data_IF_410197956915
#
_entry.id   IF_410197956915
#
_cell.length_a   1.000
_cell.length_b   1.000
_cell.length_c   1.000
_cell.angle_alpha   90.00
_cell.angle_beta   90.00
_cell.angle_gamma   90.00
#
_symmetry.space_group_name_H-M   'P 1'
#
loop_
_entity.id
_entity.type
_entity.pdbx_description
1 polymer ?
#
# COMPACT_ATOMS: atom_id res chain seq x y z
N UNK A 1 -1.60 10.56 21.01
CA UNK A 1 -2.72 9.66 20.89
C UNK A 1 -3.32 9.46 22.13
N UNK A 2 -4.40 9.57 22.64
CA UNK A 2 -5.05 9.18 23.81
C UNK A 2 -4.93 7.33 23.90
N UNK A 3 -4.67 6.67 24.43
CA UNK A 3 -4.73 4.72 24.65
C UNK A 3 -6.27 4.72 24.74
N UNK A 4 -7.46 5.52 24.69
CA UNK A 4 -8.57 5.00 24.86
C UNK A 4 -9.59 5.03 23.23
N UNK A 5 -8.85 5.29 22.28
CA UNK A 5 -9.50 5.42 20.74
C UNK A 5 -8.84 4.11 20.09
N UNK A 6 -7.96 3.34 20.36
CA UNK A 6 -7.47 2.64 19.42
C UNK A 6 -8.19 1.28 19.85
N UNK A 7 -8.36 0.54 18.75
CA UNK A 7 -8.70 -1.14 18.67
C UNK A 7 -8.04 -1.73 19.43
N UNK A 8 -8.12 -2.64 20.07
CA UNK A 8 -7.24 -3.55 20.81
C UNK A 8 -5.94 -4.16 19.41
N UNK A 9 -5.38 -4.11 19.73
CA UNK A 9 -4.09 -4.75 19.04
C UNK A 9 -4.16 -6.11 18.42
N UNK A 10 -3.59 -6.98 17.60
CA UNK A 10 -3.41 -7.96 17.58
C UNK A 10 -1.88 -9.13 18.43
N UNK A 11 -2.46 -10.20 18.51
CA UNK A 11 -0.50 -10.34 19.20
C UNK A 11 0.33 -10.69 17.87
N UNK A 12 1.53 -9.49 17.77
CA UNK A 12 2.26 -9.54 17.61
C UNK A 12 2.21 -8.18 16.29
N UNK A 13 0.44 -7.74 15.85
CA UNK A 13 0.74 -6.86 15.33
C UNK A 13 1.32 -5.88 15.06
N UNK A 14 1.91 -5.15 14.12
CA UNK A 14 2.65 -3.84 13.59
C UNK A 14 2.42 -3.33 12.57
N UNK A 15 2.88 -2.22 12.37
CA UNK A 15 3.10 -1.54 10.86
C UNK A 15 4.86 -2.13 10.26
N UNK A 16 5.21 -1.94 8.85
CA UNK A 16 6.04 -2.59 8.12
C UNK A 16 6.70 -0.69 7.94
N UNK A 17 8.25 -0.86 8.11
CA UNK A 17 8.85 0.45 7.37
C UNK A 17 9.05 0.46 5.78
N UNK A 18 7.61 0.86 5.44
CA UNK A 18 7.49 1.15 3.92
C UNK A 18 7.95 2.11 3.54
N UNK A 19 8.98 3.20 3.53
CA UNK A 19 9.31 4.03 3.25
C UNK A 19 8.51 5.48 3.32
N UNK A 20 7.96 5.89 4.22
CA UNK A 20 6.80 6.65 4.63
C UNK A 20 5.61 5.98 4.18
N UNK A 21 4.92 4.92 2.98
CA UNK A 21 3.96 5.30 2.67
C UNK A 21 3.03 3.98 3.28
N UNK A 22 3.39 3.73 4.72
CA UNK A 22 2.43 2.48 5.58
C UNK A 22 1.72 3.83 6.38
N UNK A 23 1.49 5.15 6.02
CA UNK A 23 0.53 5.58 6.66
C UNK A 23 0.18 6.44 5.35
N UNK A 24 -1.12 7.03 5.52
CA UNK A 24 -1.85 8.00 4.44
C UNK A 24 -2.74 9.17 5.29
N UNK A 25 -2.78 10.20 4.80
CA UNK A 25 -3.64 11.59 5.35
C UNK A 25 -4.53 11.71 4.16
N UNK A 26 -5.66 12.44 4.73
CA UNK A 26 -6.62 13.62 4.01
C UNK A 26 -7.04 14.60 4.73
N UNK A 27 -7.33 15.73 4.14
CA UNK A 27 -8.57 16.59 4.44
C UNK A 27 -9.29 16.00 5.96
N UNK A 28 -9.86 16.91 6.59
CA UNK A 28 -11.10 16.57 7.31
C UNK A 28 -10.59 15.56 8.64
N UNK A 29 -9.28 15.14 8.95
CA UNK A 29 -8.99 14.60 9.83
C UNK A 29 -8.53 13.46 9.62
N UNK A 30 -8.85 12.75 8.23
CA UNK A 30 -8.12 11.35 7.69
C UNK A 30 -7.00 10.93 7.76
N UNK A 31 -6.89 9.68 8.50
CA UNK A 31 -6.02 9.13 8.12
C UNK A 31 -6.25 7.57 8.34
N UNK A 32 -5.07 6.51 7.43
CA UNK A 32 -5.30 4.80 7.01
C UNK A 32 -4.22 5.04 7.65
N UNK A 33 -3.54 3.69 8.53
CA UNK A 33 -2.60 3.20 8.54
C UNK A 33 -2.23 1.47 7.95
N UNK A 34 -1.53 0.80 7.26
CA UNK A 34 -1.41 -0.34 7.21
C UNK A 34 -0.76 -1.14 8.53
N UNK A 35 -0.95 -2.21 8.35
CA UNK A 35 -0.24 -3.02 9.55
C UNK A 35 -0.71 -4.36 9.31
N UNK A 36 0.25 -5.20 9.74
CA UNK A 36 0.45 -6.34 9.17
C UNK A 36 1.08 -7.03 10.63
N UNK A 37 2.18 -8.14 10.57
CA UNK A 37 2.38 -9.29 11.71
C UNK A 37 1.61 -9.93 12.52
N UNK A 38 0.58 -10.10 12.05
CA UNK A 38 -0.62 -11.21 12.64
C UNK A 38 -1.34 -11.86 12.17
N UNK A 39 -2.21 -12.44 12.93
CA UNK A 39 -2.94 -13.51 12.11
C UNK A 39 -3.83 -13.57 10.55
N UNK A 40 -3.84 -11.97 11.31
CA UNK A 40 -4.57 -11.20 9.78
C UNK A 40 -4.21 -9.93 9.53
N UNK A 41 -4.24 -9.15 7.72
CA UNK A 41 -3.19 -7.96 7.90
C UNK A 41 -4.69 -6.91 8.16
N UNK A 42 -4.83 -5.65 9.02
CA UNK A 42 -5.53 -4.76 8.97
C UNK A 42 -5.55 -3.38 8.30
N UNK A 43 -6.05 -2.64 7.86
CA UNK A 43 -6.48 -0.97 7.76
C UNK A 43 -6.90 -0.44 9.14
N UNK A 44 -5.86 0.29 10.10
CA UNK A 44 -6.50 1.29 10.59
C UNK A 44 -7.03 2.31 9.84
N UNK A 45 -7.96 3.18 10.64
CA UNK A 45 -9.00 4.71 9.98
C UNK A 45 -9.20 5.20 11.12
N UNK A 46 -9.42 6.55 10.86
CA UNK A 46 -9.51 7.34 11.73
C UNK A 46 -10.34 8.86 10.78
N UNK A 47 -10.83 9.33 11.38
CA UNK A 47 -12.07 10.53 10.45
C UNK A 47 -12.18 11.84 11.37
N UNK A 48 -11.73 11.71 12.73
CA UNK A 48 -11.41 12.58 13.73
C UNK A 48 -10.22 13.38 14.33
N UNK A 49 -9.05 13.20 13.70
CA UNK A 49 -7.84 13.99 13.59
C UNK A 49 -7.03 12.85 14.53
N UNK A 50 -7.31 11.66 14.37
CA UNK A 50 -6.36 10.61 15.16
C UNK A 50 -7.27 10.23 16.92
N UNK A 51 -8.33 10.62 17.12
CA UNK A 51 -9.04 11.04 18.17
C UNK A 51 -9.59 9.46 18.46
N UNK A 52 -10.46 9.09 17.86
CA UNK A 52 -10.64 7.53 17.71
C UNK A 52 -10.25 7.00 16.19
N UNK A 53 -10.38 5.49 16.38
CA UNK A 53 -9.52 4.76 15.14
C UNK A 53 -10.54 3.10 15.23
N UNK A 54 -10.86 3.17 14.08
CA UNK A 54 -11.34 1.99 13.52
C UNK A 54 -10.53 1.03 12.41
N UNK A 55 -10.97 -0.73 12.75
CA UNK A 55 -10.05 -1.03 11.67
C UNK A 55 -10.68 -2.52 10.88
N UNK A 56 -10.41 -2.18 9.52
CA UNK A 56 -11.37 -3.37 8.54
C UNK A 56 -9.75 -4.35 8.30
N UNK A 57 -10.33 -5.31 8.48
CA UNK A 57 -9.70 -6.38 7.58
C UNK A 57 -9.32 -6.57 6.33
N UNK A 58 -8.17 -6.64 5.69
CA UNK A 58 -7.62 -6.80 4.56
C UNK A 58 -7.41 -8.14 3.84
N UNK A 59 -8.23 -9.00 2.89
CA UNK A 59 -8.36 -10.08 2.29
C UNK A 59 -6.63 -10.62 1.88
N UNK A 60 -5.12 -9.73 2.47
CA UNK A 60 -3.87 -10.44 1.99
C UNK A 60 -3.61 -10.78 2.38
N UNK A 61 -2.25 -12.18 2.25
CA UNK A 61 -1.31 -12.86 3.10
C UNK A 61 -1.17 -12.11 4.12
N UNK A 62 -1.48 -13.36 5.37
CA UNK A 62 -0.86 -12.58 6.89
C UNK A 62 -0.11 -13.70 7.41
N UNK A 63 -0.27 -13.35 8.84
CA UNK A 63 0.88 -14.07 9.41
C UNK A 63 2.60 -13.22 9.79
N UNK A 64 3.43 -14.43 10.54
CA UNK A 64 4.88 -13.21 11.14
C UNK A 64 5.62 -12.84 9.64
N UNK A 65 6.11 -11.70 9.65
CA UNK A 65 6.60 -11.07 8.71
C UNK A 65 5.87 -10.99 7.11
N UNK A 66 4.35 -11.31 7.10
CA UNK A 66 3.18 -10.96 6.20
C UNK A 66 2.10 -9.94 6.79
N UNK A 67 1.72 -9.31 5.41
CA UNK A 67 0.60 -7.96 5.63
C UNK A 67 0.54 -7.08 4.71
N UNK A 68 0.00 -5.84 5.40
CA UNK A 68 0.04 -4.52 4.08
C UNK A 68 1.50 -4.06 4.78
N UNK A 69 1.86 -3.66 3.74
CA UNK A 69 3.31 -2.21 3.89
C UNK A 69 3.13 -1.59 3.55
N UNK A 70 2.28 -0.77 3.04
CA UNK A 70 1.67 0.65 1.83
C UNK A 70 0.35 0.40 1.70
N UNK A 71 0.32 1.80 2.25
CA UNK A 71 -1.57 2.29 1.48
C UNK A 71 -1.03 3.88 0.89
N UNK A 72 -2.21 3.62 -0.49
CA UNK A 72 -2.57 5.03 -0.97
C UNK A 72 -3.72 5.48 -1.07
N UNK A 73 -4.50 6.50 -0.85
CA UNK A 73 -5.65 7.52 -1.34
C UNK A 73 -5.54 7.93 -2.56
N UNK A 74 -6.63 7.72 -3.58
CA UNK A 74 -6.84 8.74 -4.34
C UNK A 74 -7.60 9.90 -4.20
N UNK A 75 -8.61 9.32 -2.88
CA UNK A 75 -9.60 10.16 -2.39
C UNK A 75 -9.87 10.11 -1.18
N UNK A 76 -11.36 10.92 -0.24
CA UNK A 76 -11.83 9.83 0.81
C UNK A 76 -12.65 8.51 0.82
N UNK A 77 -12.34 8.38 -0.60
CA UNK A 77 -13.25 7.05 -0.67
C UNK A 77 -12.59 5.86 -1.45
N UNK A 78 -11.94 6.15 -2.44
CA UNK A 78 -11.20 5.15 -3.20
C UNK A 78 -9.58 5.54 -2.37
N UNK A 79 -8.86 4.00 -2.62
CA UNK A 79 -7.71 3.24 -1.83
C UNK A 79 -7.38 2.42 -2.11
N UNK A 80 -5.99 1.99 -2.28
CA UNK A 80 -5.20 0.49 -2.45
C UNK A 80 -4.08 0.23 -1.67
N UNK A 81 -4.27 -0.43 -0.78
CA UNK A 81 -3.21 -0.83 0.01
C UNK A 81 -2.73 -1.93 -0.39
N UNK A 82 -0.96 -2.36 -0.57
CA UNK A 82 -0.14 -3.06 -0.75
C UNK A 82 0.55 -3.60 -0.13
N UNK A 83 1.41 -4.94 0.04
CA UNK A 83 2.22 -5.72 0.85
C UNK A 83 2.60 -7.21 0.15
N UNK A 84 2.39 -8.29 1.04
CA UNK A 84 3.05 -9.60 0.90
C UNK A 84 4.03 -10.27 2.23
N UNK A 85 4.49 -11.44 2.53
CA UNK A 85 5.49 -12.08 2.72
C UNK A 85 6.86 -10.95 2.55
N UNK A 86 7.48 -10.04 3.54
CA UNK A 86 8.76 -9.11 3.49
C UNK A 86 9.96 -10.03 3.89
N UNK A 87 9.26 -11.64 4.13
CA UNK A 87 10.68 -12.63 4.45
C UNK A 87 11.21 -13.08 3.71
N UNK A 88 9.90 -13.26 1.99
CA UNK A 88 10.24 -13.93 1.08
C UNK A 88 10.31 -13.24 -0.27
N UNK A 89 11.48 -13.24 -1.19
CA UNK A 89 11.71 -12.50 -2.18
C UNK A 89 11.13 -12.87 -3.52
N UNK A 90 10.77 -14.29 -3.64
CA UNK A 90 10.09 -14.35 -4.98
C UNK A 90 8.99 -14.88 -5.16
N UNK A 91 8.41 -15.03 -4.06
CA UNK A 91 7.23 -15.77 -3.79
C UNK A 91 5.71 -14.55 -4.15
N UNK A 92 5.01 -15.05 -5.15
CA UNK A 92 3.61 -14.05 -5.59
C UNK A 92 2.64 -14.91 -4.70
N UNK A 93 1.69 -13.80 -3.82
CA UNK A 93 0.96 -13.76 -3.12
C UNK A 93 -0.35 -12.58 -3.30
N UNK A 94 -1.39 -13.07 -2.82
CA UNK A 94 -2.77 -12.23 -2.44
C UNK A 94 -1.96 -10.84 -1.74
N UNK A 95 -1.78 -9.75 -2.24
CA UNK A 95 -0.84 -8.54 -1.73
C UNK A 95 -0.97 -7.56 -2.45
N UNK A 96 -2.27 -7.03 -2.83
CA UNK A 96 -3.06 -5.95 -3.42
C UNK A 96 -4.64 -5.83 -3.09
N UNK A 97 -5.08 -4.91 -2.47
CA UNK A 97 -6.63 -4.57 -2.12
C UNK A 97 -6.83 -3.30 -2.43
N UNK A 98 -8.57 -2.81 -2.76
CA UNK A 98 -8.80 -1.79 -2.94
C UNK A 98 -9.83 -1.72 -2.06
N UNK A 99 -10.24 -0.30 -1.55
CA UNK A 99 -11.37 0.01 -0.93
C UNK A 99 -12.04 1.27 -2.10
N UNK A 100 -13.29 1.18 -1.93
CA UNK A 100 -14.39 2.09 -2.30
C UNK A 100 -15.40 2.66 -1.84
N UNK A 101 -14.88 2.72 0.01
CA UNK A 101 -15.93 3.14 0.81
C UNK A 101 -14.55 3.57 1.88
N UNK A 102 -13.95 4.08 1.36
CA UNK A 102 -13.27 4.89 2.81
C UNK A 102 -12.24 4.39 3.39
N UNK A 103 -12.08 2.86 3.06
CA UNK A 103 -10.69 1.79 3.92
C UNK A 103 -12.04 0.92 5.00
N UNK A 104 -13.69 1.14 4.62
CA UNK A 104 -14.59 0.34 5.57
C UNK A 104 -14.42 -0.88 5.04
N UNK A 105 -14.19 -1.14 4.25
CA UNK A 105 -13.82 -2.69 3.69
C UNK A 105 -13.03 -2.52 2.53
N UNK A 106 -12.41 -4.00 1.97
CA UNK A 106 -11.41 -4.44 1.68
C UNK A 106 -11.60 -5.28 0.04
N UNK A 107 -11.36 -5.33 -1.11
CA UNK A 107 -11.46 -6.39 -2.20
C UNK A 107 -9.87 -6.58 -3.00
N UNK A 108 -9.77 -8.05 -3.14
CA UNK A 108 -8.61 -8.61 -3.66
C UNK A 108 -8.89 -7.76 -4.93
N UNK A 109 -7.33 -6.96 -5.51
CA UNK A 109 -7.37 -6.87 -6.75
C UNK A 109 -5.95 -8.02 -7.65
N UNK A 110 -6.33 -8.17 -8.86
CA UNK A 110 -5.37 -9.13 -9.65
C UNK A 110 -3.93 -8.91 -8.95
N UNK A 111 -3.41 -10.04 -9.35
CA UNK A 111 -2.15 -10.18 -8.43
C UNK A 111 -0.84 -9.26 -9.45
N UNK A 112 0.32 -8.38 -8.95
CA UNK A 112 1.27 -7.88 -9.51
C UNK A 112 1.97 -9.21 -10.54
N UNK A 113 2.99 -8.77 -11.42
CA UNK A 113 3.74 -9.88 -11.72
C UNK A 113 5.26 -9.51 -11.61
N UNK A 114 5.41 -8.41 -10.39
CA UNK A 114 6.53 -8.27 -9.50
C UNK A 114 6.65 -9.38 -8.70
N UNK A 115 7.77 -10.25 -8.46
CA UNK A 115 7.73 -11.20 -7.79
C UNK A 115 7.99 -10.69 -6.21
N UNK A 116 7.47 -11.07 -5.18
CA UNK A 116 7.74 -10.77 -3.64
C UNK A 116 6.67 -9.82 -3.40
N UNK A 117 7.49 -9.67 -1.67
CA UNK A 117 6.36 -8.13 -1.57
C UNK A 117 6.42 -6.85 -2.03
N UNK A 118 5.08 -6.60 -2.28
CA UNK A 118 4.89 -4.88 -2.81
C UNK A 118 5.19 -3.95 -1.86
N UNK A 119 7.01 -3.81 -1.42
CA UNK A 119 7.28 -2.84 -0.26
C UNK A 119 6.45 -1.20 -0.25
N UNK A 120 5.78 -0.92 -1.89
CA UNK A 120 5.32 0.32 -1.67
C UNK A 120 4.45 0.21 -3.05
N UNK A 121 3.72 1.24 -2.74
CA UNK A 121 2.34 1.41 -3.75
C UNK A 121 1.97 2.81 -3.70
N UNK A 122 1.67 3.28 -4.81
CA UNK A 122 1.27 4.39 -4.85
C UNK A 122 0.18 4.90 -5.94
N UNK A 123 -1.35 5.51 -5.82
CA UNK A 123 -1.97 6.36 -6.55
C UNK A 123 -0.85 7.47 -6.85
N UNK A 124 -0.92 7.62 -8.69
CA UNK A 124 -0.41 8.95 -9.57
C UNK A 124 -1.29 10.13 -9.03
N UNK A 125 -1.04 10.93 -8.39
CA UNK A 125 -2.30 12.48 -8.71
C UNK A 125 -2.15 12.69 -9.84
N UNK A 126 -3.43 13.52 -10.23
CA UNK A 126 -3.94 13.82 -11.74
C UNK A 126 -4.87 12.66 -12.74
N UNK A 127 -4.83 11.32 -12.24
CA UNK A 127 -5.34 10.45 -12.76
C UNK A 127 -6.61 9.85 -12.66
N UNK A 128 -7.04 10.44 -11.69
CA UNK A 128 -8.13 10.11 -11.05
C UNK A 128 -8.94 8.87 -10.46
N UNK A 129 -7.48 8.41 -10.03
CA UNK A 129 -7.32 6.98 -9.55
C UNK A 129 -6.97 5.60 -10.33
N UNK A 130 -6.98 6.05 -11.43
CA UNK A 130 -6.56 4.61 -12.46
C UNK A 130 -4.66 4.46 -12.56
N UNK A 131 -4.31 5.54 -12.51
CA UNK A 131 -2.91 4.93 -12.66
C UNK A 131 -2.46 4.74 -11.08
N UNK A 132 -1.85 3.35 -11.23
CA UNK A 132 -1.39 2.84 -10.06
C UNK A 132 0.23 2.86 -10.45
N UNK A 133 1.17 2.81 -9.37
CA UNK A 133 2.39 2.41 -9.08
C UNK A 133 2.56 1.48 -8.32
N UNK A 134 3.42 0.17 -8.25
CA UNK A 134 3.98 -0.39 -7.10
C UNK A 134 5.27 -0.91 -7.77
N UNK A 135 6.01 -1.28 -6.28
CA UNK A 135 7.35 -1.52 -6.18
C UNK A 135 8.12 -2.56 -5.29
N UNK A 136 8.60 -3.38 -5.34
CA UNK A 136 9.34 -4.50 -4.47
C UNK A 136 10.86 -4.95 -5.07
N UNK A 137 11.17 -5.77 -4.00
CA UNK A 137 12.68 -6.78 -4.95
C UNK A 137 12.46 -7.70 -5.95
N UNK A 138 11.19 -7.70 -6.59
CA UNK A 138 11.05 -8.00 -7.70
C UNK A 138 10.93 -7.25 -8.84
N UNK A 139 11.01 -6.28 -8.72
CA UNK A 139 10.57 -5.26 -9.84
C UNK A 139 9.45 -4.45 -9.28
N UNK A 140 9.06 -3.35 -10.29
CA UNK A 140 7.76 -2.65 -10.76
C UNK A 140 6.98 -2.68 -11.52
N UNK A 141 5.59 -2.50 -11.18
CA UNK A 141 4.70 -2.82 -11.92
C UNK A 141 3.59 -1.44 -12.12
N UNK A 142 2.86 -1.05 -13.14
CA UNK A 142 2.05 -0.13 -13.32
C UNK A 142 1.02 -0.95 -13.38
N UNK A 143 -0.31 0.11 -13.45
CA UNK A 143 -1.74 -0.19 -13.71
C UNK A 143 -2.23 1.35 -14.12
N UNK A 144 -3.05 1.32 -15.31
CA UNK A 144 -3.91 2.43 -15.60
C UNK A 144 -5.11 2.26 -15.69
N UNK A 145 -5.85 0.95 -14.94
CA UNK A 145 -7.06 0.73 -15.08
C UNK A 145 -7.64 0.60 -13.49
N UNK A 146 -6.92 1.64 -12.70
CA UNK A 146 -7.45 1.34 -11.01
C UNK A 146 -7.18 -0.03 -10.38
N UNK A 147 -6.04 -0.79 -11.04
CA UNK A 147 -5.53 -1.98 -10.62
C UNK A 147 -6.27 -3.23 -11.16
N UNK A 148 -6.77 -2.77 -12.39
CA UNK A 148 -7.99 -4.31 -13.08
C UNK A 148 -7.24 -5.19 -14.13
N UNK A 149 -5.65 -4.49 -14.28
CA UNK A 149 -4.68 -4.99 -14.73
C UNK A 149 -3.16 -4.36 -14.56
N UNK A 150 -2.06 -5.04 -14.92
CA UNK A 150 -0.99 -4.37 -14.08
C UNK A 150 0.03 -4.85 -15.69
N UNK A 151 1.28 -4.31 -15.70
CA UNK A 151 2.26 -3.87 -16.99
C UNK A 151 3.32 -3.96 -15.79
N UNK A 152 4.39 -5.44 -15.92
CA UNK A 152 5.67 -5.11 -15.79
C UNK A 152 6.62 -3.71 -16.35
N UNK A 153 6.99 -3.11 -15.30
CA UNK A 153 8.24 -1.63 -15.69
C UNK A 153 9.52 -2.18 -15.96
N UNK A 154 10.04 -3.08 -14.81
CA UNK A 154 11.16 -3.50 -14.11
C UNK A 154 11.44 -4.52 -13.48
N UNK A 155 11.92 -4.97 -13.82
CA UNK A 155 12.57 -6.28 -12.91
C UNK A 155 13.30 -6.36 -11.96
N UNK A 156 14.15 -5.21 -12.16
CA UNK A 156 15.12 -4.57 -10.59
C UNK A 156 14.42 -4.52 -9.49
N UNK A 157 15.01 -4.49 -8.15
CA UNK A 157 14.60 -4.11 -7.17
C UNK A 157 14.15 -2.56 -6.52
N UNK A 158 12.86 -1.96 -5.94
CA UNK A 158 12.75 -1.10 -5.84
C UNK A 158 12.28 -1.02 -4.70
N UNK A 159 12.52 0.09 -3.54
CA UNK A 159 12.53 -0.11 -2.35
C UNK A 159 11.53 1.10 -1.85
N UNK A 160 11.80 2.25 -2.46
CA UNK A 160 10.89 3.41 -1.98
C UNK A 160 10.27 4.01 -3.00
N UNK A 161 9.27 5.13 -3.15
CA UNK A 161 8.25 5.34 -4.24
C UNK A 161 7.48 6.96 -3.69
N UNK A 162 7.36 7.96 -4.60
CA UNK A 162 6.65 8.85 -4.46
C UNK A 162 6.22 9.53 -5.58
N UNK A 163 5.13 9.85 -5.23
CA UNK A 163 4.26 10.87 -6.75
C UNK A 163 3.96 12.04 -6.19
N UNK A 164 4.11 13.07 -7.50
CA UNK A 164 3.18 14.21 -7.31
C UNK A 164 2.33 14.57 -8.60
N UNK A 165 2.44 13.43 -9.64
CA UNK A 165 1.77 13.45 -10.82
C UNK A 165 2.13 12.45 -11.71
N UNK A 166 1.55 12.71 -12.94
CA UNK A 166 1.85 11.48 -14.30
C UNK A 166 3.38 12.11 -14.69
N UNK A 167 4.24 12.98 -14.48
CA UNK A 167 5.36 13.28 -15.03
C UNK A 167 6.61 13.38 -13.48
N UNK A 168 5.92 13.16 -12.53
CA UNK A 168 6.38 13.40 -11.37
C UNK A 168 6.77 12.11 -10.51
N UNK A 169 6.72 10.73 -10.64
CA UNK A 169 6.79 9.69 -10.06
C UNK A 169 8.05 9.06 -9.73
N UNK A 170 8.53 8.84 -8.70
CA UNK A 170 10.21 8.54 -8.67
C UNK A 170 10.11 7.55 -7.64
N UNK A 171 11.08 6.07 -8.12
CA UNK A 171 11.19 4.89 -7.79
C UNK A 171 12.80 5.09 -7.64
N UNK A 172 12.99 4.88 -5.65
CA UNK A 172 14.56 4.40 -5.68
C UNK A 172 14.59 3.16 -4.95
N UNK A 173 16.31 2.64 -5.12
CA UNK A 173 16.10 1.60 -5.17
C UNK A 173 17.95 1.50 -4.39
N UNK A 174 18.83 -0.13 -4.46
CA UNK A 174 20.12 0.26 -4.27
C UNK A 174 20.92 0.84 -5.03
N UNK A 175 22.22 0.75 -4.21
CA UNK A 175 23.39 1.34 -4.55
C UNK A 175 22.92 3.23 -4.89
N UNK A 176 22.13 3.88 -4.49
CA UNK A 176 21.50 4.96 -4.80
C UNK A 176 20.59 5.40 -6.18
N UNK A 177 20.18 3.82 -6.69
CA UNK A 177 19.46 4.00 -7.94
C UNK A 177 18.32 4.79 -7.47
N UNK A 178 18.17 6.04 -8.51
CA UNK A 178 16.68 6.84 -8.54
C UNK A 178 16.54 6.50 -9.71
N UNK A 179 15.16 6.28 -10.51
CA UNK A 179 14.76 6.59 -11.51
C UNK A 179 12.91 7.51 -11.41
N UNK A 180 12.62 7.89 -12.89
CA UNK A 180 11.86 8.39 -12.89
C UNK A 180 10.57 7.57 -14.01
N UNK A 181 9.30 7.36 -13.15
CA UNK A 181 8.38 6.42 -13.77
C UNK A 181 7.19 7.64 -15.11
N UNK A 182 6.99 7.47 -15.27
CA UNK A 182 5.99 7.82 -16.48
C UNK A 182 5.03 7.42 -16.80
N UNK A 183 3.58 7.37 -16.32
CA UNK A 183 2.04 6.86 -17.08
C UNK A 183 1.74 7.63 -17.64
N UNK A 184 1.54 7.34 -18.97
CA UNK A 184 0.57 7.96 -20.07
C UNK A 184 -1.05 7.26 -20.30
#
# INVERSE_FOLDING_TARGET
MPSAGLPAALAGEGGFAASGTCVTTAPGGLAWIAAGNAPRARVFRTDDYGASWSTADAPVVSGEGAGLASISMADASLGTAFGGNLGVRDQHTDNVVRTTDGGRSWTRLPQLFLAGAAYGGVHVPGTHGRALVSIGPGGADASLNGGGSWDSLDARAWWGIGSAGPDATWITGPEGRIARVRVR
#
